data_IF_797773773513
#
_entry.id   IF_797773773513
#
_cell.length_a   1.000
_cell.length_b   1.000
_cell.length_c   1.000
_cell.angle_alpha   90.00
_cell.angle_beta   90.00
_cell.angle_gamma   90.00
#
_symmetry.space_group_name_H-M   'P 1'
#
loop_
_entity.id
_entity.type
_entity.pdbx_description
1 polymer ?
#
# COMPACT_ATOMS: atom_id res chain seq x y z
N UNK A 1 23.50 -20.11 31.77
CA UNK A 1 22.25 -20.26 31.19
C UNK A 1 22.75 -18.46 30.44
N UNK A 2 22.87 -19.10 29.04
CA UNK A 2 23.15 -17.36 28.35
C UNK A 2 21.93 -16.98 28.20
N UNK A 3 21.32 -16.02 28.64
CA UNK A 3 19.77 -15.36 27.68
C UNK A 3 20.51 -14.64 26.47
N UNK A 4 20.14 -15.30 25.54
CA UNK A 4 20.53 -14.61 24.23
C UNK A 4 19.37 -13.79 24.49
N UNK A 5 19.88 -12.34 24.17
CA UNK A 5 18.79 -11.36 23.80
C UNK A 5 18.72 -11.28 22.50
N UNK A 6 16.70 -11.40 21.89
CA UNK A 6 16.68 -11.40 20.92
C UNK A 6 16.80 -10.43 19.65
N UNK A 7 17.81 -10.98 19.18
CA UNK A 7 18.09 -9.84 18.09
C UNK A 7 17.33 -9.58 17.60
N UNK A 8 16.15 -8.33 17.31
CA UNK A 8 15.80 -7.69 16.87
C UNK A 8 15.99 -7.52 15.33
N UNK A 9 15.78 -8.30 14.03
CA UNK A 9 15.65 -7.92 13.00
C UNK A 9 15.39 -6.33 13.04
N UNK A 10 16.51 -5.82 11.76
CA UNK A 10 16.43 -4.22 11.56
C UNK A 10 15.40 -4.33 11.10
N UNK A 11 14.23 -3.20 11.65
CA UNK A 11 13.55 -3.09 11.09
C UNK A 11 13.40 -2.51 10.01
N UNK A 12 13.05 -3.01 9.15
CA UNK A 12 12.74 -2.66 7.47
C UNK A 12 11.31 -1.81 7.58
N UNK A 13 11.51 -0.02 7.50
CA UNK A 13 10.64 0.44 7.36
C UNK A 13 10.11 0.07 5.90
N UNK A 14 8.87 0.54 5.52
CA UNK A 14 8.11 0.05 4.56
C UNK A 14 8.25 1.28 3.60
N UNK A 15 8.82 2.25 4.15
CA UNK A 15 8.98 3.21 2.90
C UNK A 15 10.94 3.70 2.68
N UNK A 16 11.45 2.74 2.98
CA UNK A 16 12.92 2.22 2.76
C UNK A 16 12.81 2.35 1.19
N UNK A 17 13.94 2.97 0.50
CA UNK A 17 14.35 3.04 -1.36
C UNK A 17 13.77 3.38 -2.01
N UNK A 18 12.80 4.66 -1.61
CA UNK A 18 11.59 4.64 -2.17
C UNK A 18 12.52 4.92 -3.81
N UNK A 19 11.38 4.76 -4.80
CA UNK A 19 11.97 5.10 -6.49
C UNK A 19 11.02 6.57 -6.55
N UNK A 20 11.75 7.54 -7.40
CA UNK A 20 11.14 8.44 -7.09
C UNK A 20 11.33 9.16 -8.75
N UNK A 21 10.16 9.71 -9.19
CA UNK A 21 9.87 10.03 -10.58
C UNK A 21 8.98 11.34 -10.40
N UNK A 22 9.47 12.04 -12.10
CA UNK A 22 8.49 13.16 -12.08
C UNK A 22 7.19 12.69 -12.84
N UNK A 23 6.51 13.57 -12.23
CA UNK A 23 4.55 13.52 -12.34
C UNK A 23 4.25 15.39 -12.46
N UNK A 24 3.97 15.25 -13.16
CA UNK A 24 3.36 17.09 -13.71
C UNK A 24 4.54 18.18 -13.08
N UNK A 25 5.60 17.69 -13.65
CA UNK A 25 6.96 18.83 -13.39
C UNK A 25 7.23 18.76 -12.76
N UNK A 26 6.77 17.60 -10.74
CA UNK A 26 6.99 17.81 -9.57
C UNK A 26 7.65 16.03 -9.34
N UNK A 27 8.57 16.23 -8.65
CA UNK A 27 9.21 14.62 -8.06
C UNK A 27 8.55 14.14 -7.04
N UNK A 28 8.27 12.79 -7.28
CA UNK A 28 7.23 12.44 -5.80
C UNK A 28 8.04 10.79 -6.08
N UNK A 29 7.73 10.23 -4.42
CA UNK A 29 8.16 9.31 -4.18
C UNK A 29 7.11 8.20 -4.73
N UNK A 30 7.62 7.03 -5.01
CA UNK A 30 6.83 5.81 -5.46
C UNK A 30 7.47 4.70 -4.31
N UNK A 31 6.52 3.69 -3.91
CA UNK A 31 6.54 2.15 -3.60
C UNK A 31 5.89 1.37 -4.38
N UNK A 32 6.65 0.14 -4.20
CA UNK A 32 5.98 -1.28 -4.90
C UNK A 32 5.08 -1.77 -3.87
N UNK A 33 4.25 -3.03 -4.03
CA UNK A 33 3.54 -3.55 -4.11
C UNK A 33 4.21 -4.19 -2.62
N UNK A 34 5.61 -3.96 -2.55
CA UNK A 34 6.64 -5.36 -1.68
C UNK A 34 6.06 -4.15 -0.14
N UNK A 35 6.42 -2.93 -0.70
CA UNK A 35 6.24 -1.60 0.65
C UNK A 35 5.21 -1.85 1.17
N UNK A 36 3.72 -1.68 -0.03
CA UNK A 36 2.59 -1.85 0.74
C UNK A 36 2.54 -3.08 1.32
N UNK A 37 2.76 -4.22 0.71
CA UNK A 37 2.50 -5.22 1.95
C UNK A 37 3.24 -5.56 3.23
N UNK A 38 4.54 -4.79 3.01
CA UNK A 38 5.18 -4.36 4.87
C UNK A 38 4.34 -3.25 5.70
N UNK A 39 3.68 -2.39 5.19
CA UNK A 39 3.20 -1.42 5.64
C UNK A 39 2.12 -2.03 5.98
N UNK A 40 1.03 -2.46 5.32
CA UNK A 40 0.02 -3.42 6.14
C UNK A 40 -0.05 -4.88 6.38
N UNK A 41 1.38 -5.32 7.11
CA UNK A 41 1.57 -6.52 7.02
C UNK A 41 0.69 -7.81 6.27
N UNK A 42 0.27 -7.84 5.49
CA UNK A 42 -0.12 -8.72 4.58
C UNK A 42 1.08 -9.18 3.60
N UNK A 43 0.72 -10.28 2.71
CA UNK A 43 1.38 -10.99 1.66
C UNK A 43 1.48 -10.25 0.63
N UNK A 44 1.79 -9.78 -0.24
CA UNK A 44 2.14 -9.38 -1.63
C UNK A 44 0.98 -10.20 -2.67
N UNK A 45 0.23 -11.55 -1.87
CA UNK A 45 -0.35 -12.44 -3.08
C UNK A 45 -1.77 -11.78 -2.71
N UNK A 46 -2.18 -11.31 -1.11
CA UNK A 46 -3.17 -10.61 -0.87
C UNK A 46 -3.58 -9.23 -1.06
N UNK A 47 -2.41 -8.72 -1.45
CA UNK A 47 -2.38 -6.75 -1.54
C UNK A 47 -3.24 -7.00 -3.12
N UNK A 48 -2.29 -7.92 -4.19
CA UNK A 48 -3.14 -8.48 -5.29
C UNK A 48 -4.30 -8.79 -5.48
N UNK A 49 -4.75 -9.70 -4.61
CA UNK A 49 -5.64 -10.38 -4.23
C UNK A 49 -7.01 -9.00 -4.30
N UNK A 50 -6.81 -8.27 -2.99
CA UNK A 50 -7.90 -7.11 -2.96
C UNK A 50 -7.69 -6.44 -3.65
N UNK A 51 -6.62 -5.98 -4.83
CA UNK A 51 -6.68 -4.63 -5.93
C UNK A 51 -7.88 -5.85 -7.31
N UNK A 52 -7.55 -7.02 -6.99
CA UNK A 52 -7.90 -7.25 -8.36
C UNK A 52 -9.98 -7.90 -7.75
N UNK A 53 -10.43 -8.09 -6.56
CA UNK A 53 -11.61 -7.87 -6.03
C UNK A 53 -12.14 -6.50 -6.05
N UNK A 54 -11.35 -5.34 -6.03
CA UNK A 54 -11.67 -4.51 -5.75
C UNK A 54 -12.15 -3.78 -3.94
N UNK A 55 -11.20 -4.64 -3.47
CA UNK A 55 -11.09 -4.74 -1.76
C UNK A 55 -10.27 -3.14 -1.45
N UNK A 56 -8.87 -2.86 -2.32
CA UNK A 56 -8.51 -1.81 -2.58
C UNK A 56 -8.51 -1.48 -4.03
N UNK A 57 -8.24 -0.01 -4.24
CA UNK A 57 -8.19 0.26 -6.13
C UNK A 57 -6.82 0.26 -6.20
N UNK A 58 -6.95 -0.39 -7.96
CA UNK A 58 -5.79 -0.26 -8.30
C UNK A 58 -5.04 0.96 -8.22
N UNK A 59 -3.34 1.22 -8.44
CA UNK A 59 -2.54 2.10 -7.48
C UNK A 59 -2.85 3.09 -9.22
N UNK A 60 -2.80 4.34 -8.79
CA UNK A 60 -3.19 5.16 -9.77
C UNK A 60 -1.79 5.19 -10.70
N UNK A 61 -0.47 4.97 -10.21
CA UNK A 61 0.35 4.35 -11.22
C UNK A 61 1.27 3.54 -11.45
N UNK A 62 1.05 2.93 -13.19
CA UNK A 62 1.79 1.90 -13.22
C UNK A 62 2.73 1.69 -14.41
N UNK A 63 4.19 1.68 -14.22
CA UNK A 63 5.26 1.61 -15.06
C UNK A 63 5.02 0.68 -15.68
N UNK A 64 5.22 0.77 -17.49
CA UNK A 64 5.07 -0.22 -18.35
C UNK A 64 6.49 -1.25 -18.51
N UNK A 65 6.54 -2.71 -18.16
CA UNK A 65 7.25 -3.56 -18.24
C UNK A 65 7.80 -3.28 -19.98
N UNK A 66 8.85 -4.12 -20.32
CA UNK A 66 9.06 -4.99 -21.69
C UNK A 66 8.19 -5.47 -21.95
N UNK A 67 7.34 -6.62 -21.19
CA UNK A 67 6.30 -7.47 -21.40
C UNK A 67 5.21 -7.11 -20.22
N UNK A 68 4.11 -7.51 -20.46
CA UNK A 68 2.81 -7.33 -19.66
C UNK A 68 2.79 -7.68 -18.11
N UNK A 69 3.65 -8.71 -17.69
CA UNK A 69 3.64 -9.04 -16.50
C UNK A 69 5.41 -8.31 -15.76
N UNK A 70 5.96 -7.45 -17.01
CA UNK A 70 7.08 -6.53 -16.54
C UNK A 70 6.40 -5.09 -15.77
N UNK A 71 4.57 -4.84 -15.80
CA UNK A 71 4.50 -3.41 -15.68
C UNK A 71 3.94 -3.76 -13.80
N UNK A 72 5.23 -2.49 -13.67
CA UNK A 72 4.86 -1.97 -12.10
C UNK A 72 3.85 -1.39 -11.36
N UNK A 73 3.23 -1.79 -10.66
CA UNK A 73 2.37 -0.87 -9.35
C UNK A 73 3.33 -0.02 -8.80
N UNK A 74 2.55 1.10 -8.81
CA UNK A 74 3.46 2.45 -7.85
C UNK A 74 2.54 2.95 -7.23
N UNK A 75 2.49 2.91 -5.72
CA UNK A 75 2.19 3.91 -4.81
C UNK A 75 2.65 4.94 -4.11
N UNK A 76 2.02 6.18 -4.53
CA UNK A 76 2.59 6.99 -3.50
C UNK A 76 3.05 6.72 -2.07
N UNK A 77 3.52 7.81 -1.36
CA UNK A 77 3.92 8.22 -0.04
C UNK A 77 2.26 8.35 0.75
N UNK A 78 1.28 9.02 0.23
CA UNK A 78 0.28 9.46 0.76
C UNK A 78 -0.68 8.44 0.55
N UNK A 79 -0.60 7.58 -0.37
CA UNK A 79 -1.69 6.45 -0.29
C UNK A 79 -1.52 5.32 0.32
N UNK A 80 -0.04 4.91 0.88
CA UNK A 80 0.25 4.12 1.91
C UNK A 80 0.04 4.63 2.99
N UNK A 81 0.38 5.75 3.44
CA UNK A 81 0.24 5.97 4.82
C UNK A 81 -0.97 6.34 4.90
N UNK A 82 -2.20 7.02 3.82
CA UNK A 82 -3.77 6.89 4.19
C UNK A 82 -4.11 5.60 4.24
N UNK A 83 -3.48 4.53 3.92
CA UNK A 83 -4.35 2.96 3.55
C UNK A 83 -3.92 2.82 4.95
N UNK A 84 -2.70 2.49 5.54
CA UNK A 84 -1.83 2.44 6.84
C UNK A 84 -2.97 2.50 8.29
N UNK A 85 -3.57 4.45 7.61
CA UNK A 85 -4.42 5.10 8.83
C UNK A 85 -5.80 4.06 8.36
N UNK A 86 -6.17 4.27 7.65
CA UNK A 86 -7.66 3.46 7.63
C UNK A 86 -7.82 2.11 8.45
N UNK A 87 -6.85 1.54 7.44
CA UNK A 87 -6.56 -0.05 8.59
C UNK A 87 -6.11 0.02 9.98
N UNK A 88 -5.64 0.75 10.35
CA UNK A 88 -5.43 0.75 12.11
C UNK A 88 -7.06 1.34 12.75
N UNK A 89 -7.44 2.19 11.87
CA UNK A 89 -8.75 2.48 12.85
C UNK A 89 -10.08 1.61 12.21
N UNK A 90 -9.95 0.95 10.87
CA UNK A 90 -10.93 -0.17 11.09
C UNK A 90 -10.31 -1.04 11.97
N UNK A 91 -9.18 -1.43 12.20
CA UNK A 91 -8.76 -2.47 13.05
C UNK A 91 -8.36 -3.80 12.27
N UNK A 92 -8.35 -3.36 10.81
CA UNK A 92 -8.03 -4.54 10.28
C UNK A 92 -6.22 -5.08 10.30
N UNK A 93 -5.40 -4.16 10.88
CA UNK A 93 -4.16 -4.46 10.71
C UNK A 93 -4.10 -5.76 12.24
N UNK A 94 -4.58 -5.78 13.00
CA UNK A 94 -4.05 -6.66 14.42
C UNK A 94 -4.64 -8.19 14.33
N UNK A 95 -3.85 -8.62 14.58
CA UNK A 95 -3.69 -10.21 14.05
C UNK A 95 -3.97 -10.39 16.09
N UNK A 96 -4.55 -10.64 16.57
CA UNK A 96 -5.23 -11.35 17.97
C UNK A 96 -5.90 -11.89 17.82
N UNK A 97 -6.54 -13.34 17.16
CA UNK A 97 -7.15 -14.43 17.23
C UNK A 97 -8.58 -14.32 16.29
N UNK A 98 -8.68 -12.76 16.44
CA UNK A 98 -10.44 -12.94 15.23
C UNK A 98 -10.50 -11.92 14.20
N UNK A 99 -9.88 -12.29 13.38
CA UNK A 99 -9.73 -11.05 11.89
C UNK A 99 -10.98 -11.07 11.75
N UNK A 100 -11.11 -9.16 11.54
CA UNK A 100 -12.28 -8.49 11.53
C UNK A 100 -12.71 -9.24 10.09
N UNK A 101 -13.53 -9.27 9.57
CA UNK A 101 -13.98 -9.58 8.20
C UNK A 101 -14.30 -7.82 7.79
N UNK A 102 -13.52 -7.86 6.70
CA UNK A 102 -13.02 -6.33 6.16
C UNK A 102 -14.41 -6.01 5.19
N UNK A 103 -15.30 -6.97 5.11
CA UNK A 103 -16.93 -6.90 4.78
C UNK A 103 -17.64 -6.14 5.75
N UNK A 104 -17.07 -6.39 7.29
CA UNK A 104 -17.51 -5.36 8.49
C UNK A 104 -17.49 -4.43 8.65
N UNK A 105 -16.34 -3.75 7.63
CA UNK A 105 -15.39 -2.47 8.37
C UNK A 105 -16.09 -1.63 7.10
N UNK A 106 -15.37 -0.19 6.99
CA UNK A 106 -14.87 0.77 6.09
C UNK A 106 -14.05 0.62 5.05
N UNK A 107 -13.56 -0.37 5.51
CA UNK A 107 -11.77 -0.13 4.46
C UNK A 107 -12.16 -0.13 3.30
N UNK A 108 -12.95 -0.61 2.84
CA UNK A 108 -12.65 -0.75 0.99
C UNK A 108 -12.90 0.44 0.38
N UNK A 109 -14.50 1.01 1.13
CA UNK A 109 -14.77 2.80 1.15
C UNK A 109 -14.23 3.50 1.40
N UNK A 110 -13.31 3.87 2.06
CA UNK A 110 -12.52 4.29 2.73
C UNK A 110 -11.13 4.84 2.16
N UNK A 111 -10.94 3.55 1.11
CA UNK A 111 -9.72 3.74 0.68
C UNK A 111 -9.71 3.95 -0.85
N UNK A 112 -10.94 3.14 -1.44
CA UNK A 112 -11.86 4.07 -2.48
C UNK A 112 -11.57 5.52 -2.52
N UNK A 113 -12.45 6.28 -1.52
CA UNK A 113 -12.34 7.91 -1.42
C UNK A 113 -10.99 7.84 -1.24
N UNK A 114 -10.21 7.93 -0.79
CA UNK A 114 -8.64 8.40 -0.13
C UNK A 114 -8.32 8.29 -1.76
N UNK A 115 -8.42 7.33 -2.53
CA UNK A 115 -7.66 7.41 -4.01
C UNK A 115 -8.23 8.36 -4.97
N UNK A 116 -9.59 8.84 -5.08
CA UNK A 116 -10.29 9.45 -5.90
C UNK A 116 -9.48 10.95 -5.12
N UNK A 117 -9.51 11.42 -4.11
CA UNK A 117 -9.40 12.79 -3.33
C UNK A 117 -7.62 12.82 -4.11
N UNK A 118 -6.93 11.90 -3.66
CA UNK A 118 -5.56 12.20 -3.64
C UNK A 118 -5.02 11.86 -5.50
N UNK A 119 -5.89 11.37 -6.53
CA UNK A 119 -5.70 11.26 -8.15
C UNK A 119 -6.29 13.23 -8.66
N UNK A 120 -7.48 13.65 -7.71
CA UNK A 120 -7.35 15.26 -8.15
C UNK A 120 -6.39 16.07 -7.72
N UNK A 121 -5.83 15.81 -6.45
CA UNK A 121 -4.20 16.38 -6.21
C UNK A 121 -2.92 15.80 -6.97
N UNK A 122 -2.46 15.28 -7.29
CA UNK A 122 -1.69 14.43 -7.94
C UNK A 122 -1.33 14.89 -9.40
N UNK A 123 -2.40 15.58 -10.03
CA UNK A 123 -2.77 16.07 -11.35
C UNK A 123 -2.76 14.68 -12.44
N UNK A 124 -3.26 13.56 -11.85
CA UNK A 124 -3.60 12.20 -13.29
C UNK A 124 -4.95 13.08 -12.80
N UNK A 125 -5.35 13.07 -14.31
CA UNK A 125 -6.75 13.01 -14.80
C UNK A 125 -7.14 11.66 -15.41
N UNK A 126 -8.17 11.21 -14.26
CA UNK A 126 -8.62 10.10 -14.44
C UNK A 126 -8.94 9.70 -16.47
N UNK A 127 -8.09 9.28 -16.80
CA UNK A 127 -8.20 9.03 -18.65
C UNK A 127 -9.50 7.72 -18.45
#
# INVERSE_FOLDING_TARGET
MRLVEPTSKPEVLWDSKPRVYRVGGVLHEFYSIGHLSMALNRQPVTIRKWERTGIIPAPTFVVRGKTERGNRRLYTRAQIEGMIRIAEEEGILHHEGEGIQISATKFSERVAQLFEDLSASEGVDAA
#
